data_IF_040486446448
#
_entry.id   IF_040486446448
#
_cell.length_a   1.000
_cell.length_b   1.000
_cell.length_c   1.000
_cell.angle_alpha   90.00
_cell.angle_beta   90.00
_cell.angle_gamma   90.00
#
_symmetry.space_group_name_H-M   'P 1'
#
loop_
_entity.id
_entity.type
_entity.pdbx_description
1 polymer ?
#
# COMPACT_ATOMS: atom_id res chain seq x y z
N UNK A 1 -2.55 19.34 -3.38
CA UNK A 1 -0.75 19.17 -2.58
C UNK A 1 -1.29 17.75 -2.65
N UNK A 2 -0.85 16.31 -3.20
CA UNK A 2 -1.01 15.18 -2.75
C UNK A 2 -0.47 14.75 -1.18
N UNK A 3 -0.71 14.47 -0.23
CA UNK A 3 -0.48 13.55 1.36
C UNK A 3 -0.30 11.93 0.99
N UNK A 4 0.83 11.32 1.10
CA UNK A 4 0.80 9.85 1.88
C UNK A 4 0.89 9.43 3.03
N UNK A 5 -0.24 8.89 3.52
CA UNK A 5 0.07 8.70 4.82
C UNK A 5 -0.30 7.43 5.62
N UNK A 6 0.91 6.08 5.29
CA UNK A 6 1.99 6.80 4.70
C UNK A 6 3.27 5.79 4.68
N UNK A 7 4.31 5.75 3.48
CA UNK A 7 5.05 4.69 3.17
C UNK A 7 5.77 4.37 4.76
N UNK A 8 6.02 5.42 5.04
CA UNK A 8 7.43 5.00 6.01
C UNK A 8 6.41 4.49 7.43
N UNK A 9 5.35 4.62 7.49
CA UNK A 9 4.70 4.26 9.08
C UNK A 9 2.85 3.83 9.04
N UNK A 10 2.45 3.10 9.40
CA UNK A 10 0.84 2.98 9.21
C UNK A 10 0.16 3.19 9.99
N UNK A 11 0.19 5.09 9.54
CA UNK A 11 -0.75 5.93 10.06
C UNK A 11 -2.17 5.98 10.43
N UNK A 12 -2.88 5.41 9.51
CA UNK A 12 -4.09 4.44 9.83
C UNK A 12 -4.03 3.84 11.09
N UNK A 13 -3.18 2.78 11.60
CA UNK A 13 -3.24 1.68 12.23
C UNK A 13 -2.44 2.43 13.78
N UNK A 14 -2.00 3.47 13.82
CA UNK A 14 -1.09 3.43 15.02
C UNK A 14 -1.38 5.07 15.55
N UNK A 15 -1.38 6.01 14.78
CA UNK A 15 -1.39 7.69 14.73
C UNK A 15 -2.79 8.15 14.47
N UNK A 16 -3.88 7.64 13.85
CA UNK A 16 -5.03 7.49 13.83
C UNK A 16 -5.73 8.97 14.57
N UNK A 17 -5.63 9.00 15.84
CA UNK A 17 -6.03 9.92 16.79
C UNK A 17 -5.52 11.21 16.26
N UNK A 18 -3.95 11.30 16.39
CA UNK A 18 -2.83 12.35 16.13
C UNK A 18 -2.77 13.14 13.99
N UNK A 19 -3.51 12.26 13.39
CA UNK A 19 -3.49 12.47 12.36
C UNK A 19 -4.55 13.19 12.16
N UNK A 20 -6.15 13.11 12.49
CA UNK A 20 -7.20 13.67 12.76
C UNK A 20 -7.13 14.92 13.81
N UNK A 21 -6.47 15.25 14.90
CA UNK A 21 -5.75 16.43 15.27
C UNK A 21 -5.16 17.29 14.37
N UNK A 22 -4.47 16.91 13.77
CA UNK A 22 -3.53 17.50 12.71
C UNK A 22 -4.48 18.10 11.37
N UNK A 23 -5.28 17.11 10.88
CA UNK A 23 -6.41 17.98 9.86
C UNK A 23 -7.50 18.76 11.06
N UNK A 24 -7.62 18.76 11.74
CA UNK A 24 -8.45 19.78 12.73
C UNK A 24 -8.09 20.66 12.95
N UNK A 25 -6.74 20.89 13.00
CA UNK A 25 -5.78 21.93 12.96
C UNK A 25 -5.04 23.03 11.63
N UNK A 26 -5.17 21.89 10.64
CA UNK A 26 -5.00 22.61 9.28
C UNK A 26 -3.77 22.81 8.64
N UNK A 27 -2.71 21.94 9.85
CA UNK A 27 -1.22 21.94 9.17
C UNK A 27 -0.70 20.52 9.95
N UNK A 28 0.40 20.01 9.88
CA UNK A 28 1.56 19.49 10.55
C UNK A 28 2.76 19.81 10.22
N UNK A 29 3.72 19.27 10.84
CA UNK A 29 5.16 19.39 10.97
C UNK A 29 5.48 18.26 10.41
N UNK A 30 6.31 18.01 9.47
CA UNK A 30 7.24 16.65 9.19
C UNK A 30 8.36 17.04 8.65
N UNK A 31 9.45 16.47 9.31
CA UNK A 31 11.08 15.90 9.24
C UNK A 31 11.15 15.09 8.51
N UNK A 32 12.49 15.62 7.73
CA UNK A 32 12.97 15.18 6.31
C UNK A 32 13.70 13.85 7.45
N UNK A 33 14.12 12.92 6.80
CA UNK A 33 14.52 11.68 7.45
C UNK A 33 16.12 11.72 7.30
N UNK A 34 16.49 12.24 5.73
CA UNK A 34 17.81 12.61 5.90
C UNK A 34 18.20 13.85 6.17
N UNK A 35 17.47 14.80 5.94
CA UNK A 35 18.65 16.18 6.49
C UNK A 35 18.40 16.55 7.47
N UNK A 36 16.97 15.90 8.64
CA UNK A 36 16.68 16.20 9.92
C UNK A 36 15.62 17.82 9.51
N UNK A 37 15.71 18.29 8.52
CA UNK A 37 14.76 19.56 8.43
C UNK A 37 13.39 19.54 8.42
N UNK A 38 13.00 19.98 9.33
CA UNK A 38 11.25 20.57 9.73
C UNK A 38 10.93 21.04 8.70
N UNK A 39 9.75 21.09 7.99
CA UNK A 39 8.38 21.78 7.07
C UNK A 39 7.24 21.81 8.36
N UNK A 40 6.50 22.63 7.78
CA UNK A 40 5.41 22.55 8.42
C UNK A 40 5.12 22.47 6.88
N UNK A 41 3.91 21.68 7.07
CA UNK A 41 2.82 21.25 5.40
C UNK A 41 1.27 21.40 5.91
N UNK A 42 0.62 22.66 4.94
CA UNK A 42 -1.02 22.68 5.47
C UNK A 42 -1.23 21.31 5.50
N UNK A 43 -2.46 20.99 5.66
CA UNK A 43 -3.65 20.07 5.81
C UNK A 43 -5.09 20.92 5.63
N UNK A 44 -4.70 22.02 5.39
CA UNK A 44 -6.42 22.62 4.67
C UNK A 44 -6.46 22.32 3.75
N UNK A 45 -8.08 21.97 3.55
CA UNK A 45 -8.96 21.19 2.48
C UNK A 45 -8.74 21.88 1.05
N UNK A 46 -8.69 23.55 1.46
CA UNK A 46 -7.47 23.90 -0.45
C UNK A 46 -6.74 23.30 -0.63
N UNK A 47 -5.53 22.92 0.75
CA UNK A 47 -4.25 22.84 -0.20
C UNK A 47 -3.97 21.34 -0.66
N UNK A 48 -5.09 20.14 0.01
CA UNK A 48 -4.90 18.90 -0.25
C UNK A 48 -5.61 18.60 -1.41
N UNK A 49 -5.01 18.27 -1.97
CA UNK A 49 -6.17 17.48 -3.49
C UNK A 49 -6.34 15.89 -3.13
N UNK A 50 -5.57 15.17 -2.70
CA UNK A 50 -6.00 14.20 -2.20
C UNK A 50 -5.10 13.51 -0.55
N UNK A 51 -5.46 12.63 -0.10
CA UNK A 51 -4.85 11.65 0.73
C UNK A 51 -4.77 10.34 0.53
N UNK A 52 -3.28 10.03 0.24
CA UNK A 52 -3.47 8.18 0.09
C UNK A 52 -3.15 8.07 1.42
N UNK A 53 -3.81 7.18 1.98
CA UNK A 53 -3.53 6.26 3.04
C UNK A 53 -2.83 5.01 2.95
N UNK A 54 -1.75 4.58 3.45
CA UNK A 54 -1.21 2.84 3.46
C UNK A 54 -1.52 2.31 4.63
N UNK A 55 -1.81 0.94 4.91
CA UNK A 55 -1.90 0.51 5.79
C UNK A 55 -2.06 -1.38 5.45
N UNK A 56 -1.67 -1.86 6.67
CA UNK A 56 -2.45 -3.21 7.33
C UNK A 56 -2.97 -3.31 7.78
N UNK A 57 -3.67 -2.30 8.85
CA UNK A 57 -4.72 -2.24 9.68
C UNK A 57 -5.26 -1.14 9.72
N UNK A 58 -6.03 -0.40 8.84
CA UNK A 58 -6.38 0.88 8.82
C UNK A 58 -7.87 0.90 10.04
N UNK A 59 -8.73 0.09 10.52
CA UNK A 59 -9.46 -0.29 11.32
C UNK A 59 -9.93 1.10 12.49
N UNK A 60 -8.31 1.53 13.03
CA UNK A 60 -7.92 2.63 13.88
C UNK A 60 -8.89 4.36 13.12
N UNK A 61 -9.02 4.17 12.27
CA UNK A 61 -9.27 5.40 11.36
C UNK A 61 -10.27 4.99 10.46
N UNK A 62 -11.20 4.05 10.12
CA UNK A 62 -12.64 3.85 10.01
C UNK A 62 -13.68 4.91 10.63
N UNK A 63 -13.60 5.07 11.95
CA UNK A 63 -14.68 6.01 12.54
C UNK A 63 -14.47 7.58 12.28
N UNK A 64 -13.34 8.10 11.68
CA UNK A 64 -12.96 9.17 10.99
C UNK A 64 -13.53 9.38 10.08
N UNK A 65 -13.07 8.54 9.33
CA UNK A 65 -13.38 8.51 7.86
C UNK A 65 -15.01 9.67 7.36
N UNK A 66 -16.04 9.36 8.04
CA UNK A 66 -16.92 10.56 7.72
C UNK A 66 -16.64 12.01 7.85
N UNK A 67 -15.72 12.35 9.47
CA UNK A 67 -15.24 13.38 9.17
C UNK A 67 -14.45 14.26 8.28
N UNK A 68 -13.62 13.58 7.54
CA UNK A 68 -12.46 13.73 6.50
C UNK A 68 -13.51 14.22 5.50
N UNK A 69 -14.51 13.18 4.82
CA UNK A 69 -15.69 13.71 3.83
C UNK A 69 -15.86 14.65 3.82
N UNK A 70 -17.02 14.62 5.13
CA UNK A 70 -17.58 16.44 5.66
C UNK A 70 -16.61 17.77 5.74
N UNK A 71 -15.26 17.48 6.13
CA UNK A 71 -14.45 18.71 5.56
C UNK A 71 -13.99 18.72 4.45
N UNK A 72 -13.96 17.62 3.01
CA UNK A 72 -14.09 18.14 1.70
C UNK A 72 -12.75 17.22 1.27
N UNK A 73 -12.32 16.35 2.49
CA UNK A 73 -10.76 15.61 1.90
C UNK A 73 -11.76 14.55 0.70
N UNK A 74 -10.78 14.32 0.11
CA UNK A 74 -10.76 13.22 -0.98
C UNK A 74 -9.27 12.39 -0.37
N UNK A 75 -9.88 10.83 -0.44
CA UNK A 75 -8.77 10.09 -0.48
C UNK A 75 -8.92 8.47 -0.90
N UNK A 76 -8.01 7.46 -0.83
CA UNK A 76 -8.20 6.08 -1.33
C UNK A 76 -7.41 5.17 -0.24
N UNK A 77 -7.47 4.29 -0.46
CA UNK A 77 -6.55 3.22 0.46
C UNK A 77 -5.43 2.44 -0.19
N UNK A 78 -4.09 2.23 0.00
CA UNK A 78 -3.35 1.18 -0.22
C UNK A 78 -3.71 0.33 0.74
N UNK A 79 -4.34 -0.84 0.91
CA UNK A 79 -4.54 -2.14 1.76
C UNK A 79 -3.17 -3.17 1.56
N UNK A 80 -2.56 -3.19 2.39
CA UNK A 80 -1.93 -4.48 2.17
C UNK A 80 -2.17 -5.77 3.01
N UNK A 81 -3.30 -6.49 2.61
CA UNK A 81 -3.15 -7.97 2.87
C UNK A 81 -2.42 -9.21 1.88
N UNK A 82 -1.63 -9.56 3.03
CA UNK A 82 -0.93 -10.72 2.27
C UNK A 82 -1.30 -12.25 3.22
N UNK A 83 -0.45 -13.16 2.64
CA UNK A 83 -0.99 -14.40 3.33
C UNK A 83 -0.28 -14.87 4.64
N UNK A 84 0.65 -13.94 5.46
CA UNK A 84 1.82 -14.66 6.34
C UNK A 84 1.20 -14.45 7.47
N UNK A 85 1.77 -15.34 8.48
CA UNK A 85 1.19 -15.53 9.86
C UNK A 85 2.26 -14.34 10.91
N UNK A 86 2.06 -15.22 11.73
CA UNK A 86 2.62 -14.09 12.55
C UNK A 86 4.23 -14.49 13.15
N UNK A 87 4.68 -15.12 12.23
CA UNK A 87 5.95 -15.62 11.72
C UNK A 87 6.84 -14.42 11.25
N UNK A 88 6.20 -14.48 10.17
CA UNK A 88 6.82 -12.73 9.59
C UNK A 88 5.85 -11.21 9.54
N UNK A 89 4.26 -11.72 10.03
CA UNK A 89 3.73 -10.12 10.09
C UNK A 89 3.56 -10.59 11.92
N UNK A 90 4.18 -10.05 11.78
CA UNK A 90 4.47 -10.75 14.14
C UNK A 90 2.98 -9.68 14.86
N UNK A 91 2.36 -8.26 14.48
CA UNK A 91 1.93 -7.77 15.21
C UNK A 91 0.46 -7.57 14.70
N UNK A 92 0.14 -7.87 13.44
CA UNK A 92 -0.87 -8.22 12.62
C UNK A 92 -2.30 -8.34 13.63
N UNK A 93 -3.35 -7.76 13.59
CA UNK A 93 -4.86 -8.63 14.10
C UNK A 93 -4.56 -9.72 13.40
N UNK A 94 -5.65 -10.99 13.79
CA UNK A 94 -5.75 -11.97 12.98
C UNK A 94 -6.49 -11.64 11.68
N UNK A 95 -5.77 -12.71 10.79
CA UNK A 95 -6.81 -12.41 9.31
C UNK A 95 -7.59 -12.22 9.20
N UNK A 96 -8.69 -12.79 9.58
CA UNK A 96 -10.24 -13.14 9.46
C UNK A 96 -10.47 -11.68 9.95
N UNK A 97 -9.57 -10.62 11.39
CA UNK A 97 -10.32 -9.06 11.00
C UNK A 97 -10.14 -8.34 10.28
N UNK A 98 -8.92 -8.73 9.81
CA UNK A 98 -8.55 -7.58 8.53
C UNK A 98 -8.87 -7.77 7.24
N UNK A 99 -9.79 -9.30 7.08
CA UNK A 99 -10.20 -9.28 5.85
C UNK A 99 -12.27 -8.39 5.96
N UNK A 100 -12.19 -9.01 7.61
CA UNK A 100 -14.03 -7.81 7.96
C UNK A 100 -13.46 -6.49 7.95
N UNK A 101 -12.17 -5.87 8.38
CA UNK A 101 -11.95 -4.66 8.26
C UNK A 101 -11.88 -3.93 6.88
N UNK A 102 -11.21 -4.25 5.77
CA UNK A 102 -11.52 -4.76 4.27
C UNK A 102 -12.60 -4.43 3.88
N UNK A 103 -13.78 -5.35 3.99
CA UNK A 103 -15.20 -5.69 3.61
C UNK A 103 -15.60 -4.23 4.15
N UNK A 104 -15.36 -3.91 5.32
CA UNK A 104 -16.28 -2.73 5.92
C UNK A 104 -15.46 -1.47 5.67
N UNK A 105 -14.28 -1.27 5.48
CA UNK A 105 -13.80 -0.03 4.56
C UNK A 105 -14.56 0.51 3.03
N UNK A 106 -14.64 -0.84 2.36
CA UNK A 106 -14.87 -1.17 1.06
C UNK A 106 -16.44 -0.43 1.14
N UNK A 107 -17.06 -1.32 1.92
CA UNK A 107 -18.54 -1.04 1.74
C UNK A 107 -18.81 0.47 2.38
N UNK A 108 -17.89 1.26 3.30
CA UNK A 108 -18.31 3.09 3.89
C UNK A 108 -17.78 3.62 2.93
N UNK A 109 -16.87 3.37 2.11
CA UNK A 109 -16.33 4.21 0.96
C UNK A 109 -15.85 3.89 -0.44
N UNK A 110 -16.39 3.03 -1.06
CA UNK A 110 -16.52 2.35 -2.53
C UNK A 110 -15.06 1.02 -2.29
N UNK A 111 -15.17 0.33 -3.81
CA UNK A 111 -14.39 -0.44 -3.54
C UNK A 111 -13.31 0.07 -4.65
N UNK A 112 -13.41 0.94 -5.42
CA UNK A 112 -12.72 1.78 -6.22
C UNK A 112 -11.55 2.40 -5.22
N UNK A 113 -12.26 3.14 -4.49
CA UNK A 113 -11.05 3.57 -3.39
C UNK A 113 -10.55 2.73 -2.15
N UNK A 114 -10.30 1.11 -2.49
CA UNK A 114 -9.73 0.38 -1.36
C UNK A 114 -8.64 -0.34 -2.65
N UNK A 115 -7.40 -0.01 -2.76
CA UNK A 115 -6.58 -0.83 -3.36
C UNK A 115 -6.36 -1.91 -2.91
N UNK A 116 -6.12 -3.32 -3.23
CA UNK A 116 -5.65 -4.30 -2.36
C UNK A 116 -4.64 -4.61 -2.54
N UNK A 117 -3.25 -4.73 -1.74
CA UNK A 117 -1.84 -5.19 -2.18
C UNK A 117 -1.52 -5.95 -1.66
N UNK A 118 -1.18 -7.50 -2.50
CA UNK A 118 -0.50 -8.63 -2.28
C UNK A 118 1.06 -8.45 -2.20
N UNK A 119 1.47 -7.50 -1.42
CA UNK A 119 2.61 -6.76 -1.60
C UNK A 119 3.21 -6.79 0.22
N UNK A 120 4.52 -7.61 -0.24
CA UNK A 120 5.47 -8.09 -0.93
C UNK A 120 5.48 -9.43 -1.18
N UNK A 121 5.40 -9.94 -2.57
CA UNK A 121 5.04 -11.50 -2.76
C UNK A 121 7.10 -11.86 -2.03
N UNK A 122 6.91 -12.75 -0.82
CA UNK A 122 8.08 -13.35 -0.23
C UNK A 122 8.22 -14.57 -1.13
N UNK A 123 9.68 -15.11 -1.43
CA UNK A 123 10.33 -16.39 -1.92
C UNK A 123 11.11 -16.87 -0.95
N UNK A 124 10.64 -18.42 -0.38
CA UNK A 124 11.30 -18.96 0.83
C UNK A 124 11.06 -20.74 0.10
N UNK A 125 11.76 -21.34 1.32
CA UNK A 125 11.39 -22.83 1.36
C UNK A 125 10.12 -23.32 1.18
N UNK A 126 9.36 -22.54 1.90
CA UNK A 126 7.59 -22.47 2.80
C UNK A 126 7.21 -21.58 1.60
N UNK A 127 7.36 -20.68 1.23
CA UNK A 127 6.84 -19.80 0.40
C UNK A 127 7.02 -20.07 -1.54
N UNK A 128 6.56 -20.84 -2.10
CA UNK A 128 6.75 -21.27 -3.00
C UNK A 128 5.77 -20.26 -3.92
N UNK A 129 6.08 -20.60 -5.74
CA UNK A 129 4.91 -20.29 -6.50
C UNK A 129 3.84 -21.02 -6.32
N UNK A 130 3.65 -22.38 -6.18
CA UNK A 130 2.15 -22.64 -5.88
C UNK A 130 1.21 -22.45 -4.76
N UNK A 131 2.55 -22.52 -3.98
CA UNK A 131 1.57 -21.93 -2.72
C UNK A 131 1.52 -20.43 -2.78
N UNK A 132 1.84 -19.67 -3.37
CA UNK A 132 1.18 -17.94 -3.27
C UNK A 132 0.33 -18.11 -4.46
N UNK A 133 -0.24 -19.28 -5.80
CA UNK A 133 -1.16 -19.40 -6.40
C UNK A 133 -2.06 -19.73 -5.49
N UNK A 134 -1.79 -20.71 -4.74
CA UNK A 134 -2.78 -20.78 -3.82
C UNK A 134 -3.34 -20.12 -3.35
N UNK A 135 -2.57 -19.05 -2.17
CA UNK A 135 -3.25 -18.50 -1.00
C UNK A 135 -3.98 -16.98 -1.91
N UNK A 136 -3.22 -16.47 -3.12
CA UNK A 136 -3.48 -15.90 -3.91
C UNK A 136 -5.40 -15.68 -4.71
N UNK A 137 -5.34 -16.99 -4.66
CA UNK A 137 -6.96 -17.54 -5.38
C UNK A 137 -7.55 -17.36 -4.26
N UNK A 138 -7.50 -18.13 -3.03
CA UNK A 138 -8.28 -17.88 -1.93
C UNK A 138 -8.20 -16.16 -1.25
N UNK A 139 -7.65 -15.66 -1.53
CA UNK A 139 -7.38 -14.13 -0.73
C UNK A 139 -8.34 -13.17 -2.26
N UNK A 140 -7.96 -13.64 -3.39
CA UNK A 140 -8.88 -12.79 -4.26
C UNK A 140 -10.45 -13.38 -3.95
N UNK A 141 -10.61 -14.71 -4.10
CA UNK A 141 -12.08 -14.91 -3.79
C UNK A 141 -12.60 -13.99 -2.63
N UNK A 142 -12.13 -13.84 -1.58
CA UNK A 142 -12.50 -12.92 -0.34
C UNK A 142 -12.58 -11.51 -0.90
N UNK A 143 -11.77 -11.02 -2.00
CA UNK A 143 -11.75 -9.54 -1.65
C UNK A 143 -12.08 -8.78 -3.04
N UNK A 144 -11.66 -9.67 -4.20
CA UNK A 144 -12.69 -9.07 -5.51
C UNK A 144 -13.71 -8.55 -5.58
N UNK A 145 -15.20 -9.25 -4.76
CA UNK A 145 -16.47 -8.19 -4.28
C UNK A 145 -15.78 -6.94 -3.89
N UNK A 146 -14.71 -6.78 -3.05
CA UNK A 146 -14.59 -5.58 -2.37
C UNK A 146 -13.75 -4.87 -2.98
N UNK A 147 -12.84 -4.88 -3.54
CA UNK A 147 -11.83 -4.08 -4.72
C UNK A 147 -11.85 -3.96 -6.14
N UNK A 148 -11.19 -3.24 -7.10
CA UNK A 148 -11.57 -3.31 -8.17
C UNK A 148 -9.89 -3.56 -8.96
N UNK A 149 -8.94 -3.60 -7.65
CA UNK A 149 -7.31 -3.21 -8.36
C UNK A 149 -6.82 -4.55 -7.33
N UNK A 150 -5.85 -5.10 -7.86
CA UNK A 150 -4.73 -5.64 -6.78
C UNK A 150 -3.33 -4.84 -7.53
N UNK A 151 -2.34 -4.98 -6.39
CA UNK A 151 -0.85 -4.14 -6.94
C UNK A 151 -0.23 -5.64 -6.46
N UNK A 152 0.79 -5.86 -6.75
CA UNK A 152 1.88 -6.67 -6.71
C UNK A 152 3.08 -6.52 -6.57
N UNK A 153 4.11 -6.57 -5.47
CA UNK A 153 5.75 -6.77 -6.08
C UNK A 153 6.45 -7.23 -5.30
N UNK A 154 7.17 -8.22 -5.85
CA UNK A 154 8.24 -8.74 -5.24
C UNK A 154 9.45 -8.30 -4.37
N UNK A 155 9.26 -9.74 -3.35
CA UNK A 155 10.11 -8.54 -2.27
C UNK A 155 11.90 -8.15 -2.41
N UNK A 156 12.04 -6.91 -2.09
CA UNK A 156 13.44 -6.58 -2.44
C UNK A 156 14.23 -6.85 -1.09
N UNK A 157 15.67 -6.98 -1.54
CA UNK A 157 16.25 -7.33 -0.16
C UNK A 157 17.39 -5.87 0.36
N UNK A 158 16.30 -5.32 1.30
CA UNK A 158 17.09 -3.91 1.39
C UNK A 158 17.52 -4.17 3.00
N UNK A 159 18.95 -3.70 2.57
CA UNK A 159 20.03 -3.93 3.57
C UNK A 159 19.66 -3.57 5.09
N UNK A 160 18.57 -3.13 5.35
CA UNK A 160 17.92 -3.53 6.97
C UNK A 160 17.28 -4.53 7.06
N UNK A 161 16.35 -5.20 6.06
CA UNK A 161 16.14 -6.40 6.11
C UNK A 161 17.16 -7.47 6.56
N UNK A 162 18.18 -7.53 5.30
CA UNK A 162 19.27 -8.42 5.19
C UNK A 162 19.94 -8.23 6.71
N UNK A 163 20.21 -7.38 7.69
CA UNK A 163 20.54 -8.00 8.75
C UNK A 163 20.23 -8.34 10.05
N UNK A 164 18.41 -8.61 9.75
CA UNK A 164 17.90 -9.83 10.59
C UNK A 164 17.70 -10.79 9.96
N UNK A 165 18.66 -11.92 11.15
CA UNK A 165 18.82 -13.78 10.98
C UNK A 165 17.15 -13.53 10.46
N UNK A 166 16.20 -13.59 10.81
CA UNK A 166 14.67 -13.91 10.21
C UNK A 166 14.75 -13.41 8.58
N UNK A 167 15.25 -12.61 7.73
CA UNK A 167 15.02 -12.29 6.80
C UNK A 167 15.49 -13.54 5.63
N UNK A 168 16.94 -14.37 6.71
CA UNK A 168 18.26 -15.13 5.97
C UNK A 168 17.20 -16.48 5.35
N UNK A 169 15.69 -16.70 5.85
CA UNK A 169 14.94 -18.00 5.30
C UNK A 169 14.23 -17.29 3.50
N UNK A 170 14.41 -16.20 3.35
CA UNK A 170 13.96 -15.29 2.50
C UNK A 170 15.24 -15.32 1.35
N UNK A 171 14.24 -15.50 -0.13
CA UNK A 171 15.53 -15.94 -0.97
C UNK A 171 14.67 -15.06 -2.44
N UNK A 172 15.77 -14.70 -3.38
CA UNK A 172 15.04 -13.91 -4.70
C UNK A 172 14.49 -14.99 -5.20
N UNK A 173 13.71 -14.61 -6.23
CA UNK A 173 12.67 -15.65 -6.70
C UNK A 173 13.70 -15.16 -8.41
N UNK A 174 14.24 -16.45 -9.20
CA UNK A 174 14.18 -16.12 -10.98
C UNK A 174 13.13 -15.49 -11.68
N UNK A 175 14.05 -14.87 -12.53
CA UNK A 175 13.11 -13.97 -13.87
C UNK A 175 11.81 -15.06 -14.42
N UNK A 176 12.04 -16.05 -14.38
CA UNK A 176 11.67 -17.17 -15.12
C UNK A 176 9.93 -17.63 -14.01
N UNK A 177 10.50 -17.69 -12.37
CA UNK A 177 9.64 -17.63 -11.37
C UNK A 177 8.71 -16.69 -11.19
N UNK A 178 9.16 -15.65 -11.36
CA UNK A 178 8.50 -14.48 -11.74
C UNK A 178 7.56 -13.79 -12.76
N UNK A 179 7.81 -14.47 -13.63
CA UNK A 179 7.07 -14.27 -15.00
C UNK A 179 6.09 -15.54 -15.10
N UNK A 180 6.31 -16.36 -14.40
CA UNK A 180 5.11 -17.78 -14.61
C UNK A 180 4.41 -17.66 -13.28
N UNK A 181 4.72 -16.81 -11.83
CA UNK A 181 4.34 -16.45 -10.99
C UNK A 181 2.99 -15.34 -11.40
N UNK A 182 4.08 -14.42 -12.22
CA UNK A 182 2.92 -13.07 -12.51
C UNK A 182 1.86 -13.80 -13.38
N UNK A 183 2.01 -14.44 -14.66
CA UNK A 183 0.95 -15.13 -15.26
C UNK A 183 -0.39 -15.73 -14.65
N UNK A 184 -0.10 -16.45 -13.99
CA UNK A 184 -1.31 -17.36 -12.82
C UNK A 184 -1.45 -16.21 -12.23
N UNK A 185 -1.01 -15.17 -11.14
CA UNK A 185 -2.00 -14.27 -10.43
C UNK A 185 -2.57 -13.54 -11.60
N UNK A 186 -2.20 -13.04 -12.35
CA UNK A 186 -3.05 -12.20 -13.97
C UNK A 186 -4.23 -13.03 -14.19
N UNK A 187 -4.03 -14.21 -14.22
CA UNK A 187 -5.03 -15.04 -14.90
C UNK A 187 -6.20 -14.93 -13.89
N UNK A 188 -5.66 -15.34 -12.77
CA UNK A 188 -6.51 -15.68 -11.15
C UNK A 188 -7.41 -14.25 -11.20
N UNK A 189 -6.50 -12.93 -11.19
CA UNK A 189 -7.27 -11.78 -10.84
C UNK A 189 -8.23 -11.61 -11.81
N UNK A 190 -7.89 -11.59 -12.87
CA UNK A 190 -8.74 -11.14 -14.47
C UNK A 190 -10.14 -12.10 -14.59
N UNK A 191 -9.78 -12.83 -14.15
CA UNK A 191 -11.23 -13.95 -13.93
C UNK A 191 -12.30 -13.75 -12.83
N UNK A 192 -11.35 -13.04 -11.75
CA UNK A 192 -12.59 -12.49 -10.53
C UNK A 192 -13.02 -10.91 -10.81
N UNK A 193 -12.74 -9.74 -11.85
CA UNK A 193 -12.83 -8.95 -12.90
C UNK A 193 -11.66 -7.92 -11.63
N UNK A 194 -10.59 -8.57 -11.48
CA UNK A 194 -9.98 -7.76 -10.70
C UNK A 194 -8.45 -7.03 -11.54
N UNK A 195 -8.32 -5.66 -12.03
CA UNK A 195 -6.98 -5.11 -12.33
C UNK A 195 -5.96 -5.61 -11.41
N UNK A 196 -4.81 -6.20 -12.32
CA UNK A 196 -3.69 -6.23 -11.48
C UNK A 196 -2.59 -5.22 -12.24
N UNK A 197 -1.87 -5.10 -11.51
CA UNK A 197 -0.65 -4.18 -11.74
C UNK A 197 0.62 -4.50 -10.41
N UNK A 198 1.94 -4.26 -11.24
CA UNK A 198 3.07 -4.40 -10.57
C UNK A 198 4.05 -3.19 -10.00
N UNK A 199 4.38 -2.85 -8.63
CA UNK A 199 4.59 -1.47 -8.56
C UNK A 199 6.34 -1.66 -8.38
N UNK A 200 6.64 -0.77 -9.17
CA UNK A 200 8.12 -0.76 -9.51
C UNK A 200 9.35 -1.88 -9.54
N UNK A 201 8.74 -3.02 -10.30
CA UNK A 201 9.52 -3.74 -10.81
C UNK A 201 10.22 -3.53 -11.59
N UNK A 202 11.55 -4.29 -11.73
CA UNK A 202 12.38 -4.07 -12.85
C UNK A 202 12.29 -4.65 -14.06
N UNK A 203 11.84 -6.25 -13.93
CA UNK A 203 11.29 -7.37 -14.60
C UNK A 203 9.96 -7.21 -15.58
N UNK A 204 10.06 -6.71 -16.90
CA UNK A 204 9.06 -6.25 -17.76
C UNK A 204 7.85 -7.50 -17.32
N UNK A 205 7.03 -7.42 -16.48
CA UNK A 205 5.65 -8.14 -16.74
C UNK A 205 4.21 -8.07 -17.81
N UNK A 206 4.53 -7.13 -19.02
CA UNK A 206 3.28 -6.80 -19.50
C UNK A 206 2.60 -8.34 -20.13
N UNK A 207 3.97 -9.25 -20.53
CA UNK A 207 4.00 -10.39 -21.35
C UNK A 207 2.24 -11.86 -20.58
N UNK A 208 2.81 -11.40 -19.18
CA UNK A 208 2.07 -11.73 -18.17
C UNK A 208 0.27 -10.89 -18.13
N UNK A 209 0.27 -9.78 -18.80
CA UNK A 209 -1.10 -9.08 -18.45
C UNK A 209 -0.81 -7.71 -17.42
N UNK A 210 0.24 -7.96 -17.02
CA UNK A 210 0.21 -6.66 -15.53
C UNK A 210 1.47 -5.72 -15.97
N UNK A 211 0.41 -4.59 -15.76
CA UNK A 211 1.11 -3.02 -16.32
C UNK A 211 1.68 -2.57 -15.06
N UNK A 212 2.87 -1.33 -14.73
CA UNK A 212 3.26 -0.59 -14.14
C UNK A 212 2.06 -0.17 -13.31
N UNK A 213 2.08 -0.22 -12.03
CA UNK A 213 1.69 0.59 -11.22
C UNK A 213 1.87 1.68 -10.49
N UNK A 214 0.85 2.94 -10.22
CA UNK A 214 0.79 3.39 -9.25
C UNK A 214 0.37 4.13 -8.57
N UNK A 215 1.23 3.73 -6.98
CA UNK A 215 0.42 4.08 -5.98
C UNK A 215 0.11 5.11 -5.04
N UNK A 216 0.56 6.24 -5.94
CA UNK A 216 -0.32 7.50 -6.08
C UNK A 216 -0.49 7.84 -7.08
N UNK A 217 -1.49 7.25 -7.64
CA UNK A 217 -2.17 7.37 -8.97
C UNK A 217 -2.79 8.64 -9.62
N UNK A 218 -2.15 9.01 -10.60
CA UNK A 218 -3.02 10.14 -11.20
C UNK A 218 -4.16 9.99 -11.63
N UNK A 219 -4.57 9.23 -12.71
CA UNK A 219 -5.64 9.04 -13.18
C UNK A 219 -6.82 8.99 -11.70
N UNK A 220 -6.54 7.70 -10.66
CA UNK A 220 -7.43 7.66 -9.86
C UNK A 220 -7.45 8.97 -9.36
N UNK A 221 -6.85 9.16 -8.73
CA UNK A 221 -6.68 11.18 -8.27
C UNK A 221 -7.82 12.14 -9.20
N UNK A 222 -7.47 12.27 -10.04
CA UNK A 222 -8.69 12.82 -11.11
C UNK A 222 -9.23 12.44 -11.03
N UNK A 223 -10.22 11.22 -11.25
CA UNK A 223 -11.58 10.72 -10.97
C UNK A 223 -11.96 10.85 -9.50
N UNK A 224 -11.43 10.96 -8.73
CA UNK A 224 -11.91 10.94 -7.67
C UNK A 224 -12.28 12.39 -7.27
N UNK A 225 -11.66 13.59 -7.80
CA UNK A 225 -11.64 14.54 -7.32
C UNK A 225 -12.09 15.95 -8.16
N UNK A 226 -11.74 14.79 -9.39
CA UNK A 226 -13.09 16.01 -10.59
C UNK A 226 -11.72 16.63 -11.04
N UNK A 227 -10.53 17.23 -10.78
CA UNK A 227 -9.73 17.81 -11.24
C UNK A 227 -8.56 17.06 -11.74
N UNK A 228 -7.83 18.14 -12.74
CA UNK A 228 -7.14 17.13 -13.91
C UNK A 228 -5.82 17.87 -12.29
N UNK A 229 -4.79 17.01 -11.76
CA UNK A 229 -3.58 17.32 -10.99
C UNK A 229 -2.11 17.12 -11.71
N UNK A 230 -1.75 17.62 -11.09
CA UNK A 230 0.33 17.54 -11.48
C UNK A 230 1.03 16.25 -12.25
N UNK A 231 0.93 15.76 -13.05
CA UNK A 231 1.00 13.92 -13.46
C UNK A 231 2.47 13.95 -13.10
N UNK A 232 3.26 14.89 -12.61
CA UNK A 232 5.06 14.86 -12.95
C UNK A 232 5.00 13.61 -12.07
N UNK A 233 6.07 12.67 -12.40
CA UNK A 233 6.97 11.94 -11.47
C UNK A 233 7.83 12.20 -10.68
N UNK A 234 7.66 11.66 -8.80
CA UNK A 234 8.27 12.18 -8.19
C UNK A 234 9.54 11.30 -8.36
N UNK A 235 10.27 11.99 -8.46
CA UNK A 235 12.33 12.18 -9.02
C UNK A 235 12.99 11.40 -7.65
N UNK A 236 11.89 11.28 -6.45
CA UNK A 236 12.27 11.06 -5.10
C UNK A 236 12.41 9.39 -4.57
N UNK A 237 11.35 8.48 -5.86
CA UNK A 237 11.39 7.15 -6.07
C UNK A 237 12.05 6.91 -6.86
N UNK A 238 12.15 5.50 -6.73
CA UNK A 238 12.43 4.06 -7.39
C UNK A 238 12.45 4.65 -8.72
N UNK A 239 13.37 4.31 -9.94
CA UNK A 239 13.79 4.62 -11.33
C UNK A 239 12.57 3.85 -12.13
N UNK A 240 11.90 3.06 -11.30
CA UNK A 240 10.67 2.08 -12.00
C UNK A 240 9.24 2.78 -11.51
N UNK A 241 9.06 3.52 -10.56
CA UNK A 241 8.18 3.95 -10.24
C UNK A 241 7.54 5.00 -10.97
N UNK A 242 6.28 5.03 -11.15
CA UNK A 242 5.77 5.82 -12.05
C UNK A 242 4.90 6.79 -10.88
N UNK A 243 4.95 6.62 -9.59
CA UNK A 243 4.01 7.91 -9.13
C UNK A 243 3.98 9.07 -9.07
N UNK A 244 3.12 9.66 -9.12
CA UNK A 244 2.96 11.10 -9.13
C UNK A 244 3.67 11.70 -7.82
N UNK A 245 4.47 12.96 -7.86
CA UNK A 245 4.58 13.61 -6.50
C UNK A 245 3.69 13.72 -5.39
N UNK A 246 4.07 13.37 -4.48
CA UNK A 246 3.03 13.44 -2.76
C UNK A 246 4.44 13.95 -1.95
N UNK A 247 3.81 14.40 -0.51
CA UNK A 247 4.62 15.10 0.22
C UNK A 247 4.03 13.44 1.72
N UNK A 248 4.92 12.48 1.27
CA UNK A 248 4.80 11.45 3.04
C UNK A 248 4.92 12.18 3.90
N UNK A 249 4.35 12.66 5.30
CA UNK A 249 3.81 12.50 6.90
C UNK A 249 4.38 11.63 7.31
N UNK A 250 4.87 9.68 7.12
CA UNK A 250 4.93 9.24 8.02
C UNK A 250 6.69 9.65 8.23
N UNK A 251 7.12 8.76 10.29
CA UNK A 251 8.24 8.60 10.21
C UNK A 251 8.90 7.11 10.31
N UNK A 252 10.17 7.10 9.70
CA UNK A 252 11.05 5.93 9.78
C UNK A 252 11.11 5.31 11.60
N UNK A 253 10.73 4.10 11.46
CA UNK A 253 10.88 3.49 12.89
C UNK A 253 9.80 3.76 14.19
N UNK A 254 8.97 4.19 13.47
CA UNK A 254 7.59 4.36 14.45
C UNK A 254 6.25 2.70 14.18
N UNK A 255 6.30 1.98 13.39
CA UNK A 255 5.73 1.36 12.89
C UNK A 255 5.43 -0.18 13.22
N UNK A 256 4.57 -0.49 14.18
CA UNK A 256 4.10 -0.88 15.16
C UNK A 256 4.40 -2.34 14.88
N UNK A 257 4.06 -2.54 13.58
CA UNK A 257 3.67 -4.12 13.04
C UNK A 257 4.76 -5.33 13.11
N UNK A 258 6.13 -4.40 13.16
CA UNK A 258 6.73 -5.40 13.38
C UNK A 258 7.36 -6.36 11.86
N UNK A 259 6.67 -6.52 11.09
CA UNK A 259 6.77 -7.14 9.76
C UNK A 259 8.49 -7.78 9.30
N UNK A 260 9.19 -8.80 9.73
CA UNK A 260 10.48 -9.19 8.96
C UNK A 260 11.01 -8.58 7.85
N UNK A 261 10.15 -8.31 6.99
CA UNK A 261 10.46 -7.77 5.69
C UNK A 261 10.67 -6.05 5.74
N UNK A 262 10.52 -5.54 6.51
CA UNK A 262 9.65 -4.00 6.27
C UNK A 262 11.26 -3.13 6.64
N UNK A 263 11.30 -2.32 5.16
CA UNK A 263 12.40 -1.43 5.42
C UNK A 263 12.06 -0.31 5.60
N UNK A 264 11.12 -0.07 6.49
CA UNK A 264 11.01 1.47 7.11
C UNK A 264 10.96 0.88 8.97
N UNK A 265 11.48 0.09 9.03
CA UNK A 265 11.63 -0.02 10.50
C UNK A 265 13.14 -0.29 10.55
#
# INVERSE_FOLDING_TARGET
MIISASRRTDIPAFFAREFMESIRAGFRTVRNPYSGRETRLSLAPADVECIVFWSKNPEPLLPFLPELEERGYRFYFQFAITPYGADIERNLPPKRRILQTFRSLSEQIGAEKVIWRYDPVIFSAEWTAERHCEMFRRMADALAPHTKQCIISFMDFYGKCLRRPECRVFREPSEAEMLDLAAELSATARSRGLRISACAEALDLTSAGIEPAHCIDPDLIETLTGHIIKRTKDRSQRPECGCAVSRDIGTYATCRHNCVYCYAN
#
